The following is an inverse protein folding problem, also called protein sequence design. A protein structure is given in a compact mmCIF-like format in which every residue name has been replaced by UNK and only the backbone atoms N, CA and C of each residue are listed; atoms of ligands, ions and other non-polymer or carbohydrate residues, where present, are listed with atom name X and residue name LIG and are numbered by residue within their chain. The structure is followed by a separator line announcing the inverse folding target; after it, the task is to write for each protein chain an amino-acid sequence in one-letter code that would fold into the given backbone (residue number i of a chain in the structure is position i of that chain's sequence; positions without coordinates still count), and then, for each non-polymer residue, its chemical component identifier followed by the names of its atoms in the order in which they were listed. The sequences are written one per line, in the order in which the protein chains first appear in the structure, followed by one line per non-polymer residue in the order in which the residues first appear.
data_IF_368653318170
#
_entry.id   IF_368653318170
#
_cell.length_a   1.000
_cell.length_b   1.000
_cell.length_c   1.000
_cell.angle_alpha   90.00
_cell.angle_beta   90.00
_cell.angle_gamma   90.00
#
_symmetry.space_group_name_H-M   'P 1'
#
loop_
_entity.id
_entity.type
_entity.pdbx_description
1 polymer ?
#
# COMPACT_ATOMS: atom_id res chain seq x y z
N UNK A 1 -23.32 -22.53 1.82
CA UNK A 1 -22.71 -21.64 0.50
C UNK A 1 -21.86 -20.72 1.40
N UNK A 2 -20.43 -20.66 1.05
CA UNK A 2 -19.77 -19.58 1.50
C UNK A 2 -19.56 -18.92 0.14
N UNK A 3 -20.07 -17.34 0.79
CA UNK A 3 -19.63 -16.68 -0.59
C UNK A 3 -18.75 -16.04 -1.29
N UNK A 4 -18.14 -16.45 -2.53
CA UNK A 4 -16.70 -16.40 -3.26
C UNK A 4 -16.07 -15.10 -3.09
N UNK A 5 -15.31 -15.22 -2.74
CA UNK A 5 -14.19 -13.95 -2.44
C UNK A 5 -14.00 -13.37 -3.20
N UNK A 6 -14.85 -11.74 -3.87
CA UNK A 6 -14.07 -11.17 -5.11
C UNK A 6 -13.75 -9.66 -3.97
N UNK A 7 -13.16 -9.23 -5.19
CA UNK A 7 -12.47 -7.91 -4.76
C UNK A 7 -12.54 -6.55 -5.95
N UNK A 8 -13.35 -5.34 -5.92
CA UNK A 8 -13.16 -4.48 -6.84
C UNK A 8 -12.19 -3.54 -7.29
N UNK A 9 -11.90 -3.62 -8.08
CA UNK A 9 -10.52 -3.44 -9.09
C UNK A 9 -10.42 -1.81 -9.73
N UNK A 10 -9.54 -0.70 -9.65
CA UNK A 10 -9.49 0.44 -10.51
C UNK A 10 -8.38 0.18 -11.84
N UNK A 11 -6.98 -0.12 -11.83
CA UNK A 11 -6.59 -0.93 -12.86
C UNK A 11 -5.63 -2.07 -13.08
N UNK A 12 -4.97 -2.35 -13.44
CA UNK A 12 -3.73 -3.36 -13.58
C UNK A 12 -2.41 -2.77 -14.36
N UNK A 13 -1.42 -2.64 -13.76
CA UNK A 13 -0.76 -1.36 -13.91
C UNK A 13 0.96 -2.80 -14.23
N UNK A 14 1.12 -3.20 -15.40
CA UNK A 14 2.19 -4.41 -16.06
C UNK A 14 3.58 -3.94 -15.90
N UNK A 15 4.88 -5.08 -15.81
CA UNK A 15 5.89 -4.53 -16.07
C UNK A 15 6.51 -3.02 -15.43
N UNK A 16 5.93 -2.68 -14.02
CA UNK A 16 6.63 -1.78 -13.46
C UNK A 16 8.28 -1.96 -12.97
N UNK A 17 9.36 -0.98 -13.12
CA UNK A 17 10.39 -1.24 -12.85
C UNK A 17 10.92 -0.37 -11.71
N UNK A 18 11.17 -0.95 -10.09
CA UNK A 18 12.03 -0.55 -9.56
C UNK A 18 11.26 0.42 -8.48
N UNK A 19 9.75 0.88 -8.51
CA UNK A 19 8.83 1.46 -8.24
C UNK A 19 8.02 0.88 -7.16
N UNK A 20 7.38 -0.31 -7.02
CA UNK A 20 6.81 -0.62 -5.94
C UNK A 20 7.13 -2.08 -6.04
N UNK A 21 8.80 -2.05 -5.53
CA UNK A 21 9.06 -3.48 -5.34
C UNK A 21 10.88 -3.89 -5.70
N UNK A 22 11.47 -4.93 -5.74
CA UNK A 22 12.37 -5.06 -6.46
C UNK A 22 12.06 -6.11 -8.38
N UNK A 23 12.85 -5.84 -9.00
CA UNK A 23 12.94 -6.56 -10.25
C UNK A 23 11.48 -5.80 -11.08
N UNK A 24 11.01 -6.85 -11.61
CA UNK A 24 9.37 -6.02 -12.34
C UNK A 24 8.13 -6.82 -11.47
N UNK A 25 7.61 -5.38 -11.53
CA UNK A 25 6.52 -5.78 -10.81
C UNK A 25 5.30 -5.38 -11.64
N UNK A 26 3.97 -6.17 -11.41
CA UNK A 26 2.51 -5.71 -11.88
C UNK A 26 2.07 -4.99 -10.38
N UNK A 27 2.05 -3.77 -10.50
CA UNK A 27 0.57 -3.04 -9.50
C UNK A 27 -0.76 -3.26 -9.96
N UNK A 28 -1.58 -3.81 -8.95
CA UNK A 28 -2.70 -4.38 -8.83
C UNK A 28 -3.84 -3.21 -7.73
N UNK A 29 -4.47 -2.20 -8.50
CA UNK A 29 -4.94 -1.07 -7.65
C UNK A 29 -6.65 -1.75 -7.37
N UNK A 30 -6.58 -1.51 -6.14
CA UNK A 30 -7.92 -1.77 -5.37
C UNK A 30 -8.97 -0.46 -5.51
N UNK A 31 -10.46 -0.85 -5.96
CA UNK A 31 -10.92 0.38 -5.71
C UNK A 31 -11.38 0.20 -4.05
N UNK A 32 -11.49 1.58 -3.39
CA UNK A 32 -12.12 1.77 -2.14
C UNK A 32 -10.78 2.14 -0.87
N UNK A 33 -10.92 3.78 -0.37
CA UNK A 33 -9.83 4.03 0.43
C UNK A 33 -10.86 4.92 1.39
N UNK A 34 -10.41 4.81 2.86
CA UNK A 34 -10.73 5.40 4.08
C UNK A 34 -10.41 7.13 4.01
N UNK A 35 -9.46 7.14 3.19
CA UNK A 35 -8.73 8.59 2.86
C UNK A 35 -9.52 9.67 1.63
N UNK A 36 -9.31 10.78 1.86
CA UNK A 36 -9.58 11.52 1.14
C UNK A 36 -8.54 12.59 0.84
N UNK A 37 -7.60 12.65 0.50
CA UNK A 37 -6.28 13.13 0.20
C UNK A 37 -6.18 14.13 -0.61
N UNK A 38 -6.00 15.16 -0.34
CA UNK A 38 -6.42 16.26 -1.74
C UNK A 38 -5.65 16.27 -3.08
N UNK A 39 -4.66 16.06 -2.97
CA UNK A 39 -3.77 15.26 -4.16
C UNK A 39 -3.77 13.82 -4.61
N UNK A 40 -5.12 13.15 -4.12
CA UNK A 40 -4.88 11.26 -4.56
C UNK A 40 -4.63 11.69 -5.82
N UNK A 41 -3.79 10.16 -6.39
CA UNK A 41 -3.20 10.00 -8.08
C UNK A 41 -4.43 9.05 -8.65
N UNK A 42 -5.57 8.43 -7.61
CA UNK A 42 -6.76 7.89 -7.65
C UNK A 42 -7.66 8.55 -7.26
N UNK A 43 -8.14 8.75 -7.68
CA UNK A 43 -9.49 9.90 -7.07
C UNK A 43 -10.62 9.30 -7.51
N UNK A 44 -10.43 8.24 -8.53
CA UNK A 44 -11.35 6.89 -8.85
C UNK A 44 -11.83 5.75 -7.76
N UNK A 45 -10.51 5.94 -7.17
CA UNK A 45 -11.15 4.33 -6.12
C UNK A 45 -11.98 5.44 -4.79
N UNK A 46 -12.42 6.41 -5.06
CA UNK A 46 -13.78 7.00 -4.32
C UNK A 46 -14.90 7.08 -4.64
N UNK A 47 -14.62 6.87 -5.85
CA UNK A 47 -16.10 7.35 -6.99
C UNK A 47 -16.47 5.95 -7.21
N UNK A 48 -17.85 6.06 -7.03
CA UNK A 48 -18.67 4.27 -7.32
C UNK A 48 -18.79 3.87 -8.90
N UNK A 49 -18.72 4.71 -9.49
CA UNK A 49 -18.28 4.33 -10.85
C UNK A 49 -17.00 4.04 -11.65
N UNK A 50 -15.86 4.17 -9.74
CA UNK A 50 -14.59 4.17 -10.63
C UNK A 50 -14.16 2.64 -10.52
N UNK A 51 -15.10 2.08 -10.39
CA UNK A 51 -14.56 0.46 -10.06
C UNK A 51 -14.25 -0.15 -11.87
N UNK A 52 -13.26 -0.42 -12.19
CA UNK A 52 -12.92 -1.02 -13.68
C UNK A 52 -13.62 -2.66 -13.87
N UNK A 53 -13.73 -3.66 -12.67
CA UNK A 53 -13.69 -4.40 -12.58
C UNK A 53 -14.07 -5.12 -11.27
N UNK A 54 -14.35 -6.75 -10.96
CA UNK A 54 -14.45 -7.17 -10.08
C UNK A 54 -14.15 -8.76 -10.34
N UNK A 55 -12.58 -9.16 -9.41
CA UNK A 55 -12.63 -10.46 -9.57
C UNK A 55 -12.22 -11.64 -8.49
N UNK A 56 -12.39 -12.65 -8.68
CA UNK A 56 -11.75 -13.68 -7.37
C UNK A 56 -10.40 -13.48 -7.49
N UNK A 57 -9.90 -13.97 -6.93
CA UNK A 57 -8.32 -14.29 -6.53
C UNK A 57 -8.19 -15.43 -7.45
N UNK A 58 -8.55 -16.24 -8.13
CA UNK A 58 -8.05 -17.02 -9.10
C UNK A 58 -8.12 -16.83 -10.49
N UNK A 59 -9.47 -15.53 -10.57
CA UNK A 59 -9.31 -14.60 -11.54
C UNK A 59 -8.23 -13.77 -12.04
N UNK A 60 -8.14 -13.46 -10.57
CA UNK A 60 -6.43 -12.12 -10.98
C UNK A 60 -5.50 -12.85 -11.09
N UNK A 61 -5.37 -14.36 -10.74
CA UNK A 61 -4.21 -15.16 -10.81
C UNK A 61 -3.99 -15.43 -12.02
N UNK A 62 -5.44 -15.74 -13.17
CA UNK A 62 -5.36 -15.83 -14.51
C UNK A 62 -4.79 -14.70 -15.71
N UNK A 63 -5.23 -13.76 -14.85
CA UNK A 63 -4.88 -12.31 -15.73
C UNK A 63 -3.41 -11.93 -15.04
N UNK A 64 -2.39 -12.16 -14.17
CA UNK A 64 -1.64 -11.73 -13.92
C UNK A 64 -0.15 -13.37 -14.42
N UNK A 65 -0.81 -14.33 -14.03
CA UNK A 65 0.41 -14.87 -14.69
C UNK A 65 1.20 -15.49 -16.05
N UNK A 66 0.40 -14.81 -16.79
CA UNK A 66 1.50 -14.29 -18.38
C UNK A 66 2.74 -13.61 -17.87
N UNK A 67 2.78 -12.90 -16.50
CA UNK A 67 4.13 -12.25 -16.31
C UNK A 67 5.12 -13.11 -15.47
N UNK A 68 4.61 -13.83 -15.49
CA UNK A 68 5.62 -15.15 -14.97
C UNK A 68 6.88 -15.54 -14.92
N UNK A 69 7.19 -15.20 -16.15
CA UNK A 69 8.93 -15.21 -16.40
C UNK A 69 9.12 -14.03 -15.66
N UNK A 70 8.72 -12.97 -16.05
CA UNK A 70 8.84 -11.53 -15.90
C UNK A 70 9.77 -11.96 -14.40
N UNK A 71 8.41 -12.19 -13.87
CA UNK A 71 8.36 -11.95 -12.07
C UNK A 71 10.15 -13.14 -11.83
N UNK A 72 10.08 -14.66 -12.00
CA UNK A 72 11.13 -15.18 -11.51
C UNK A 72 12.53 -14.95 -12.19
N UNK A 73 12.47 -14.33 -13.41
CA UNK A 73 13.86 -13.69 -13.42
C UNK A 73 14.32 -12.47 -13.41
N UNK A 74 13.71 -11.57 -12.46
CA UNK A 74 13.97 -10.53 -11.90
C UNK A 74 13.86 -10.21 -10.22
N UNK A 75 13.11 -11.77 -9.58
CA UNK A 75 12.99 -11.46 -8.55
C UNK A 75 11.61 -10.43 -8.11
N UNK A 76 11.18 -10.14 -9.58
CA UNK A 76 9.87 -9.27 -8.84
C UNK A 76 8.39 -10.10 -8.86
N UNK A 77 7.04 -9.15 -9.08
CA UNK A 77 5.65 -10.36 -8.48
C UNK A 77 4.67 -8.99 -8.61
N UNK A 78 3.76 -9.36 -7.36
CA UNK A 78 2.72 -8.73 -7.26
C UNK A 78 2.89 -7.26 -6.72
N UNK A 79 2.78 -6.41 -6.50
CA UNK A 79 2.24 -5.01 -5.97
C UNK A 79 0.69 -4.79 -5.36
N UNK A 80 0.04 -4.82 -4.02
CA UNK A 80 -1.14 -4.41 -4.05
C UNK A 80 -1.06 -2.75 -4.09
N UNK A 81 -2.03 -1.93 -4.34
CA UNK A 81 -2.02 -0.87 -4.61
C UNK A 81 -3.30 0.05 -4.43
N UNK A 82 -3.21 1.13 -4.88
CA UNK A 82 -4.36 1.73 -5.62
C UNK A 82 -5.34 2.64 -4.83
N UNK A 83 -6.11 2.51 -3.85
CA UNK A 83 -6.91 2.58 -3.15
C UNK A 83 -6.04 2.05 -1.74
N UNK A 84 -6.99 1.85 -0.99
CA UNK A 84 -6.15 1.02 0.30
C UNK A 84 -6.39 -0.22 0.56
N UNK A 85 -5.55 -1.05 -0.27
CA UNK A 85 -5.36 -3.12 -0.25
C UNK A 85 -5.85 -3.39 0.89
N UNK A 86 -5.12 -3.06 2.13
CA UNK A 86 -5.70 -3.21 3.48
C UNK A 86 -7.24 -3.41 3.70
N UNK A 87 -7.88 -2.77 3.05
CA UNK A 87 -9.47 -2.91 2.97
C UNK A 87 -9.81 -4.52 2.67
N UNK A 88 -9.00 -5.05 1.72
CA UNK A 88 -9.60 -6.53 0.96
C UNK A 88 -8.05 -7.31 1.40
N UNK A 89 -7.91 -7.55 2.65
CA UNK A 89 -7.01 -8.18 3.02
C UNK A 89 -7.59 -9.23 3.46
N UNK A 90 -8.66 -9.94 3.22
CA UNK A 90 -9.19 -11.65 3.49
C UNK A 90 -8.62 -11.83 1.56
N UNK A 91 -9.00 -10.75 0.48
CA UNK A 91 -8.81 -11.35 -0.72
C UNK A 91 -7.30 -11.39 -0.78
N UNK A 92 -6.39 -10.60 -0.54
CA UNK A 92 -5.28 -10.60 0.01
C UNK A 92 -4.36 -11.88 0.44
N UNK A 93 -5.35 -12.26 1.53
CA UNK A 93 -4.53 -13.91 1.64
C UNK A 93 -5.16 -14.99 1.22
N UNK A 94 -6.19 -14.40 0.53
CA UNK A 94 -6.72 -15.76 -0.10
C UNK A 94 -5.87 -16.16 -1.90
N UNK A 95 -5.79 -14.99 -2.54
CA UNK A 95 -4.57 -14.97 -3.26
C UNK A 95 -2.92 -15.15 -3.04
N UNK A 96 -2.26 -14.96 -1.94
CA UNK A 96 -1.31 -15.09 -1.57
C UNK A 96 -1.34 -16.51 -1.89
N UNK A 97 -2.64 -17.53 -1.19
CA UNK A 97 -2.64 -18.94 -0.70
C UNK A 97 -2.37 -19.84 -2.30
N UNK A 98 -2.49 -19.38 -3.60
CA UNK A 98 -2.82 -19.69 -5.12
C UNK A 98 -1.93 -19.25 -5.90
N UNK A 99 -0.87 -18.14 -5.68
CA UNK A 99 0.04 -17.34 -6.32
C UNK A 99 1.71 -18.48 -6.45
N UNK A 100 2.14 -18.30 -7.22
CA UNK A 100 3.50 -18.71 -7.75
C UNK A 100 4.37 -18.34 -5.90
N UNK A 101 4.68 -19.44 -5.27
CA UNK A 101 5.28 -19.16 -3.82
C UNK A 101 6.60 -18.41 -4.30
N UNK A 102 7.26 -18.46 -5.26
CA UNK A 102 8.65 -17.48 -6.13
C UNK A 102 8.73 -16.19 -6.50
N UNK A 103 7.03 -15.43 -6.53
CA UNK A 103 6.79 -14.15 -6.70
C UNK A 103 6.82 -13.01 -5.58
N UNK A 104 7.83 -12.54 -5.58
CA UNK A 104 7.22 -11.35 -4.31
C UNK A 104 5.96 -10.53 -4.21
N UNK A 105 5.13 -10.76 -3.14
CA UNK A 105 4.38 -9.96 -2.62
C UNK A 105 4.43 -8.51 -1.63
N UNK A 106 4.36 -7.61 -2.43
CA UNK A 106 4.66 -6.15 -2.13
C UNK A 106 3.46 -5.31 -1.75
N UNK A 107 2.79 -4.21 -0.65
CA UNK A 107 2.11 -3.58 -0.83
C UNK A 107 2.03 -1.91 -0.54
N UNK A 108 1.16 -1.36 -1.17
CA UNK A 108 1.34 -0.23 -0.77
C UNK A 108 0.32 0.51 -0.27
N UNK A 109 0.58 0.93 0.67
CA UNK A 109 -0.68 1.24 1.96
C UNK A 109 -0.62 2.57 2.78
N UNK A 110 -1.77 3.32 2.98
CA UNK A 110 -1.45 4.24 4.02
C UNK A 110 -1.82 3.95 5.64
N UNK A 111 -2.06 2.47 5.86
CA UNK A 111 -2.08 2.06 7.23
C UNK A 111 -3.16 2.59 8.23
N UNK A 112 -4.04 2.88 7.64
CA UNK A 112 -5.40 3.34 8.05
C UNK A 112 -6.54 2.77 7.96
N UNK A 113 -6.31 1.92 8.67
CA UNK A 113 -7.20 0.38 9.33
C UNK A 113 -6.94 -0.06 10.19
N UNK A 114 -8.16 -0.92 10.83
CA UNK A 114 -7.87 -2.05 11.64
C UNK A 114 -6.84 -2.70 11.63
N UNK A 115 -6.21 -2.45 12.86
CA UNK A 115 -4.74 -3.48 13.18
C UNK A 115 -5.14 -4.65 12.56
N UNK A 116 -6.16 -5.60 12.83
CA UNK A 116 -6.43 -7.29 12.48
C UNK A 116 -6.21 -7.40 10.99
N UNK A 117 -6.59 -6.32 10.06
CA UNK A 117 -6.31 -6.13 8.37
C UNK A 117 -4.71 -6.23 8.45
N UNK A 118 -4.02 -5.54 9.14
CA UNK A 118 -2.89 -5.40 8.78
C UNK A 118 -1.70 -6.48 9.54
N UNK A 119 -2.61 -7.38 10.50
CA UNK A 119 -2.17 -8.88 11.36
C UNK A 119 -1.59 -9.76 10.49
N UNK A 120 -3.78 -9.99 9.67
CA UNK A 120 -4.27 -11.08 8.75
C UNK A 120 -2.69 -11.20 7.40
N UNK A 121 -2.47 -10.21 7.12
CA UNK A 121 -1.59 -9.98 5.95
C UNK A 121 -0.37 -10.37 5.82
N UNK A 122 0.52 -9.58 7.08
CA UNK A 122 1.84 -9.27 7.57
C UNK A 122 2.53 -10.11 7.47
N UNK A 123 2.01 -11.62 7.48
CA UNK A 123 3.23 -12.67 7.45
C UNK A 123 3.41 -13.05 5.47
N UNK A 124 2.24 -12.58 4.86
CA UNK A 124 2.09 -12.70 3.60
C UNK A 124 3.35 -11.75 2.84
N UNK A 125 3.39 -10.31 3.32
CA UNK A 125 4.03 -9.48 2.42
C UNK A 125 5.73 -9.37 2.93
N UNK A 126 6.61 -9.41 1.63
CA UNK A 126 7.73 -8.99 1.85
C UNK A 126 8.48 -7.80 1.62
N UNK A 127 7.45 -6.78 1.35
CA UNK A 127 7.95 -5.27 1.29
C UNK A 127 6.71 -4.65 1.45
N UNK A 128 6.49 -3.10 2.20
CA UNK A 128 5.66 -2.53 2.75
C UNK A 128 6.08 -1.11 1.94
N UNK A 129 5.41 -0.67 1.74
CA UNK A 129 5.55 1.10 1.21
C UNK A 129 4.71 1.59 1.75
N UNK A 130 4.60 2.33 2.61
CA UNK A 130 4.13 2.81 3.67
C UNK A 130 3.86 4.05 3.50
N UNK A 131 2.64 4.93 2.94
CA UNK A 131 2.67 5.98 2.76
C UNK A 131 2.74 7.30 4.02
N UNK A 132 3.37 7.72 4.23
CA UNK A 132 3.01 8.83 5.35
C UNK A 132 2.89 10.05 5.06
N UNK A 133 1.50 10.61 5.79
CA UNK A 133 1.25 11.50 4.83
C UNK A 133 1.77 12.83 5.73
N UNK A 134 1.73 12.75 6.79
CA UNK A 134 2.17 13.59 8.03
C UNK A 134 2.37 12.59 9.49
N UNK A 135 3.27 12.74 10.07
CA UNK A 135 2.94 12.11 12.04
C UNK A 135 2.27 13.18 12.45
N UNK A 136 2.56 14.23 12.02
CA UNK A 136 1.75 15.82 13.01
C UNK A 136 -0.04 15.49 12.65
N UNK A 137 -0.94 15.28 13.72
CA UNK A 137 -2.15 15.30 13.48
C UNK A 137 -3.43 15.87 12.65
N UNK A 138 -2.89 17.21 12.97
CA UNK A 138 -3.51 18.62 12.65
C UNK A 138 -3.25 18.49 10.64
N UNK A 139 -1.83 18.07 10.38
CA UNK A 139 -1.44 18.32 8.83
C UNK A 139 -1.94 17.15 8.58
N UNK A 140 -1.39 16.01 9.05
CA UNK A 140 -2.62 15.10 8.47
C UNK A 140 -4.18 14.84 8.19
N UNK A 141 -4.42 15.53 9.19
CA UNK A 141 -6.44 15.20 9.21
C UNK A 141 -6.34 16.81 8.00
N UNK A 142 -6.16 17.91 8.10
CA UNK A 142 -5.81 18.63 7.17
C UNK A 142 -6.09 18.28 5.53
N UNK A 143 -4.82 17.37 5.30
CA UNK A 143 -4.53 16.71 3.84
C UNK A 143 -5.66 15.54 3.47
N UNK A 144 -6.17 15.06 4.61
CA UNK A 144 -6.50 13.11 4.35
C UNK A 144 -8.05 13.53 4.70
N UNK A 145 -8.65 14.09 5.56
CA UNK A 145 -9.63 14.38 5.95
C UNK A 145 -10.01 12.92 7.22
N UNK A 146 -8.80 12.59 8.01
CA UNK A 146 -9.10 11.98 9.31
C UNK A 146 -7.98 11.75 9.90
N UNK A 147 -7.66 11.43 10.80
CA UNK A 147 -6.84 11.49 12.08
C UNK A 147 -5.97 10.30 11.55
N UNK A 148 -4.61 10.39 12.07
CA UNK A 148 -3.71 9.32 12.20
C UNK A 148 -3.55 8.18 13.28
N UNK A 149 -4.43 8.24 14.15
CA UNK A 149 -4.21 7.33 15.55
C UNK A 149 -4.32 5.64 15.15
N UNK A 150 -4.99 5.38 14.27
CA UNK A 150 -4.27 4.10 13.57
C UNK A 150 -3.17 3.86 12.51
N UNK A 151 -3.37 4.59 11.75
CA UNK A 151 -1.36 4.74 11.26
C UNK A 151 -0.48 4.08 12.16
N UNK A 152 -0.50 5.14 13.34
CA UNK A 152 0.21 5.48 14.14
C UNK A 152 0.40 3.81 14.92
N UNK A 153 -0.57 3.64 15.44
CA UNK A 153 -0.78 2.24 16.35
C UNK A 153 -0.27 1.00 15.33
N UNK A 154 -0.59 1.12 13.82
CA UNK A 154 -0.44 0.42 12.97
C UNK A 154 1.24 -0.15 12.82
N UNK A 155 1.87 1.17 12.88
CA UNK A 155 3.58 0.82 12.73
C UNK A 155 4.14 0.59 13.82
N UNK A 156 3.70 1.20 15.15
CA UNK A 156 4.07 0.74 16.18
C UNK A 156 4.44 -0.99 16.32
N UNK A 157 3.03 -1.65 16.15
CA UNK A 157 2.61 -2.30 15.88
C UNK A 157 3.83 -3.30 14.65
N UNK A 158 3.69 -2.95 13.60
CA UNK A 158 4.72 -3.37 12.49
C UNK A 158 6.49 -3.20 13.30
N UNK A 159 6.56 -2.49 14.16
CA UNK A 159 7.91 -2.23 14.54
C UNK A 159 8.06 -3.32 15.79
N UNK A 160 7.01 -3.26 16.65
CA UNK A 160 7.30 -4.10 17.87
C UNK A 160 7.11 -5.55 17.02
N UNK A 161 6.63 -6.19 16.34
CA UNK A 161 6.38 -7.56 15.69
C UNK A 161 7.60 -7.88 14.37
N UNK A 162 8.59 -7.33 14.28
CA UNK A 162 10.22 -7.51 13.83
C UNK A 162 9.75 -7.31 11.86
N UNK A 163 8.68 -6.11 12.06
CA UNK A 163 8.60 -5.83 10.29
C UNK A 163 9.36 -4.62 9.94
N UNK A 164 10.00 -3.79 11.04
CA UNK A 164 10.74 -2.46 10.45
C UNK A 164 11.39 -2.50 8.91
N UNK A 165 12.70 -3.81 8.95
CA UNK A 165 13.25 -4.22 7.93
C UNK A 165 12.58 -4.21 6.51
N UNK A 166 11.33 -4.76 6.61
CA UNK A 166 10.80 -4.41 5.74
C UNK A 166 9.68 -3.45 5.03
N UNK A 167 10.00 -2.53 5.89
CA UNK A 167 8.95 -1.61 5.44
C UNK A 167 10.07 -0.56 4.91
N UNK A 168 9.33 0.36 3.85
CA UNK A 168 9.71 1.66 3.27
C UNK A 168 8.91 2.72 3.06
N UNK A 169 9.76 4.04 4.17
CA UNK A 169 8.37 5.15 4.22
C UNK A 169 8.43 5.76 3.24
N UNK A 170 7.68 5.96 2.72
CA UNK A 170 7.36 7.36 2.31
C UNK A 170 6.87 8.50 2.46
N UNK A 171 7.82 9.44 2.44
CA UNK A 171 7.86 11.06 3.13
C UNK A 171 7.74 12.11 2.49
N UNK A 172 6.55 11.86 1.55
CA UNK A 172 6.17 13.24 0.71
C UNK A 172 6.43 15.17 1.39
N UNK A 173 7.16 15.51 0.55
CA UNK A 173 6.42 17.25 0.87
C UNK A 173 5.56 17.55 -0.16
N UNK A 174 4.05 17.99 0.74
CA UNK A 174 3.00 17.79 0.26
C UNK A 174 3.02 19.67 -0.06
N UNK A 175 2.78 20.46 -1.03
CA UNK A 175 2.64 21.90 -0.99
C UNK A 175 1.44 22.00 -0.39
N UNK A 176 1.64 23.18 0.54
CA UNK A 176 0.41 24.23 1.12
C UNK A 176 0.10 23.30 2.44
N UNK A 177 0.82 21.95 2.60
CA UNK A 177 0.24 21.05 4.35
C UNK A 177 1.17 21.21 4.88
N UNK A 178 2.33 20.33 4.03
CA UNK A 178 3.40 20.45 5.12
C UNK A 178 4.80 21.20 4.87
N UNK A 179 6.26 21.40 5.75
CA UNK A 179 7.31 21.88 5.26
C UNK A 179 8.29 20.61 5.04
N UNK A 180 9.38 21.44 5.04
CA UNK A 180 10.86 20.22 5.13
C UNK A 180 10.60 20.10 6.66
N UNK A 181 10.37 20.74 7.57
CA UNK A 181 10.76 20.67 9.07
C UNK A 181 9.83 19.74 9.39
N UNK A 182 8.15 19.98 9.09
CA UNK A 182 7.45 18.74 9.50
C UNK A 182 7.76 17.44 8.94
N UNK A 183 7.94 17.28 7.87
CA UNK A 183 8.69 16.08 7.32
C UNK A 183 9.66 15.61 8.10
N UNK A 184 10.92 16.35 8.22
CA UNK A 184 11.81 15.75 9.31
C UNK A 184 11.59 15.51 10.59
N UNK A 185 10.70 16.54 11.43
CA UNK A 185 9.93 15.85 12.75
C UNK A 185 9.59 14.38 12.62
N UNK A 186 8.67 14.63 11.49
CA UNK A 186 7.81 13.02 10.75
C UNK A 186 8.95 12.09 11.30
N UNK A 187 9.89 11.88 10.03
CA UNK A 187 11.49 11.18 10.30
C UNK A 187 11.54 10.86 11.57
N UNK A 188 11.82 11.99 12.04
CA UNK A 188 12.97 11.41 13.60
C UNK A 188 11.91 10.65 14.47
N UNK A 189 10.69 10.65 14.53
CA UNK A 189 9.51 10.08 15.10
C UNK A 189 9.49 8.66 14.93
N UNK A 190 9.75 8.84 13.28
CA UNK A 190 9.96 7.38 12.38
C UNK A 190 10.71 6.31 13.09
N UNK A 191 12.43 7.01 12.73
CA UNK A 191 12.98 6.51 13.50
C UNK A 191 13.33 5.92 15.12
N UNK A 192 12.68 7.21 15.75
CA UNK A 192 12.50 6.35 16.88
C UNK A 192 11.49 5.20 17.55
N UNK A 193 10.73 4.84 16.15
CA UNK A 193 10.08 3.60 15.84
C UNK A 193 10.69 2.46 16.01
N UNK A 194 12.25 2.99 15.46
CA UNK A 194 12.84 1.54 14.96
C UNK A 194 12.94 1.47 13.04
N UNK A 195 11.79 2.67 12.10
CA UNK A 195 12.14 2.56 11.29
C UNK A 195 13.55 3.21 10.65
N UNK A 196 14.06 2.58 9.36
CA UNK A 196 15.51 2.77 8.67
C UNK A 196 15.50 3.09 7.24
N UNK A 197 14.51 2.29 6.96
CA UNK A 197 14.62 2.76 5.41
C UNK A 197 13.46 3.94 4.97
N UNK A 198 14.18 4.76 4.09
CA UNK A 198 13.13 6.35 3.73
C UNK A 198 13.07 6.40 2.20
N UNK A 199 12.12 6.83 1.75
CA UNK A 199 11.66 7.21 0.73
C UNK A 199 11.26 8.93 0.52
N UNK A 200 11.88 9.85 0.18
CA UNK A 200 11.62 11.07 -0.05
C UNK A 200 11.29 11.73 -0.92
N UNK A 201 10.11 12.79 -0.99
CA UNK A 201 9.65 12.65 -2.59
C UNK A 201 9.04 13.94 -2.26
N UNK A 202 8.92 15.04 -3.29
CA UNK A 202 8.09 15.97 -3.60
C UNK A 202 6.48 16.33 -4.33
N UNK A 203 5.09 16.14 -3.54
CA UNK A 203 4.46 16.15 -4.88
C UNK A 203 4.65 17.15 -5.57
N UNK A 204 4.38 16.43 -6.85
CA UNK A 204 3.71 17.30 -8.07
C UNK A 204 2.18 17.49 -8.56
N UNK A 205 1.88 18.66 -8.51
CA UNK A 205 0.67 19.09 -8.48
C UNK A 205 0.32 19.57 -9.87
N UNK A 206 -0.19 18.42 -10.31
CA UNK A 206 -0.38 18.71 -12.10
C UNK A 206 -1.93 19.38 -12.03
#
# INVERSE_FOLDING_TARGET
MQSEITAPFIAINRHRLSTDGEGVTTLVGFHGCPLHCVYCLNPQCLQADGVWCRMTPGELYSEVEIDDLYFLATGGGICFGGGEPLLHSDFIKAFAGIMNPEWMLTIETSLNVQLERVKSVAPLIKLWYVDIKDMNPDIYKAYTCKDNALVISNLQWLAANGYADKVIIRLPLIPKYNTDKDRQESRQQLEKMGFTRFDTFNYIIR
#
